data_IF_015836536713
#
_entry.id   IF_015836536713
#
_cell.length_a   1.000
_cell.length_b   1.000
_cell.length_c   1.000
_cell.angle_alpha   90.00
_cell.angle_beta   90.00
_cell.angle_gamma   90.00
#
_symmetry.space_group_name_H-M   'P 1'
#
loop_
_entity.id
_entity.type
_entity.pdbx_description
1 polymer ?
#
# COMPACT_ATOMS: atom_id res chain seq x y z
N UNK A 1 -10.40 58.24 -21.01
CA UNK A 1 -10.12 58.31 -19.26
C UNK A 1 -11.01 56.73 -19.03
N UNK A 2 -10.25 55.46 -18.80
CA UNK A 2 -8.78 54.72 -18.14
C UNK A 2 -9.96 53.46 -18.78
N UNK A 3 -8.11 52.92 -19.57
CA UNK A 3 -8.31 51.39 -20.07
C UNK A 3 -9.20 50.50 -18.90
N UNK A 4 -9.05 49.22 -19.80
CA UNK A 4 -8.96 48.09 -18.83
C UNK A 4 -7.90 47.38 -18.60
N UNK A 5 -8.13 46.45 -17.72
CA UNK A 5 -6.63 45.74 -17.08
C UNK A 5 -6.78 43.99 -17.14
N UNK A 6 -6.32 43.85 -18.18
CA UNK A 6 -5.43 42.12 -18.29
C UNK A 6 -4.53 42.03 -17.23
N UNK A 7 -4.84 41.27 -16.55
CA UNK A 7 -3.96 40.11 -15.78
C UNK A 7 -4.11 39.03 -15.79
N UNK A 8 -2.69 37.95 -16.95
CA UNK A 8 -2.26 37.23 -16.53
C UNK A 8 -2.71 35.86 -15.92
N UNK A 9 -2.65 34.91 -16.77
CA UNK A 9 -2.47 33.12 -15.29
C UNK A 9 -0.83 33.38 -15.51
N UNK A 10 -1.09 32.58 -14.11
CA UNK A 10 0.49 32.14 -13.66
C UNK A 10 0.17 31.53 -12.42
N UNK A 11 0.55 30.58 -12.05
CA UNK A 11 0.96 29.88 -10.30
C UNK A 11 0.36 28.59 -9.82
N UNK A 12 1.33 27.54 -10.83
CA UNK A 12 1.01 26.31 -10.31
C UNK A 12 1.94 26.19 -8.82
N UNK A 13 1.40 25.39 -7.91
CA UNK A 13 1.86 24.33 -7.28
C UNK A 13 0.84 24.84 -5.35
N UNK A 14 -0.19 23.34 -5.30
CA UNK A 14 -0.25 22.90 -4.32
C UNK A 14 0.66 21.98 -3.83
N UNK A 15 1.41 21.96 -2.75
CA UNK A 15 2.46 21.06 -2.52
C UNK A 15 1.38 19.57 -2.19
N UNK A 16 2.04 18.55 -3.00
CA UNK A 16 1.03 16.82 -2.70
C UNK A 16 1.79 16.79 -1.00
N UNK A 17 0.38 16.90 -0.67
CA UNK A 17 0.40 16.48 1.34
C UNK A 17 1.82 15.63 1.40
N UNK A 18 1.94 16.37 2.91
CA UNK A 18 3.34 15.49 3.48
C UNK A 18 2.81 14.01 3.61
N UNK A 19 3.64 13.26 3.43
CA UNK A 19 3.17 11.66 3.76
C UNK A 19 2.81 11.22 5.41
N UNK A 20 1.51 10.67 5.94
CA UNK A 20 1.25 10.70 7.58
C UNK A 20 2.74 9.75 7.47
N UNK A 21 3.77 9.81 8.59
CA UNK A 21 4.20 9.55 9.45
C UNK A 21 3.50 8.04 10.30
N UNK A 22 3.54 7.13 9.44
CA UNK A 22 3.10 5.25 9.86
C UNK A 22 3.81 5.28 10.89
N UNK A 23 2.88 5.26 11.95
CA UNK A 23 2.99 4.91 13.40
C UNK A 23 2.74 3.31 12.94
N UNK A 24 3.94 2.13 12.81
CA UNK A 24 3.38 1.02 11.96
C UNK A 24 3.28 0.18 13.52
N UNK A 25 2.01 -0.25 13.42
CA UNK A 25 1.45 -1.22 14.46
C UNK A 25 2.01 -2.56 13.64
N UNK A 26 2.75 -3.15 14.25
CA UNK A 26 3.18 -4.58 13.65
C UNK A 26 2.32 -5.11 12.90
N UNK A 27 2.65 -5.14 11.50
CA UNK A 27 1.83 -5.91 10.77
C UNK A 27 0.35 -5.22 10.32
N UNK A 28 -0.45 -4.32 10.93
CA UNK A 28 -1.92 -3.90 10.83
C UNK A 28 -1.70 -2.61 9.88
N UNK A 29 -3.08 -2.47 8.69
CA UNK A 29 -2.68 -1.75 8.02
C UNK A 29 -3.52 -0.74 8.21
N UNK A 30 -2.79 0.45 7.99
CA UNK A 30 -4.06 2.12 8.93
C UNK A 30 -5.10 1.87 8.18
N UNK A 31 -6.10 1.78 8.96
CA UNK A 31 -7.69 1.84 9.37
C UNK A 31 -8.45 3.14 7.87
N UNK A 32 -7.04 4.49 7.56
CA UNK A 32 -7.24 5.10 6.74
C UNK A 32 -6.84 5.21 5.47
N UNK A 33 -5.82 4.07 5.54
CA UNK A 33 -5.43 4.11 4.07
C UNK A 33 -6.21 3.54 2.51
N UNK A 34 -7.12 3.03 2.89
CA UNK A 34 -7.54 2.55 1.48
C UNK A 34 -9.03 3.59 2.02
N UNK A 35 -9.85 4.08 0.34
CA UNK A 35 -10.66 4.81 0.31
C UNK A 35 -12.30 3.90 0.11
N UNK A 36 -11.75 2.76 -0.21
CA UNK A 36 -12.80 1.64 -0.91
C UNK A 36 -13.20 0.77 0.51
N UNK A 37 -12.15 0.27 1.48
CA UNK A 37 -12.78 -0.41 2.49
C UNK A 37 -13.07 0.13 3.61
N UNK A 38 -14.03 0.36 4.21
CA UNK A 38 -14.59 0.90 5.16
C UNK A 38 -14.42 0.10 6.42
N UNK A 39 -13.76 0.88 7.47
CA UNK A 39 -13.83 -0.05 8.62
C UNK A 39 -15.03 -0.84 9.60
N UNK A 40 -15.04 -2.25 9.50
CA UNK A 40 -16.21 -2.52 10.51
C UNK A 40 -16.15 -2.76 11.52
N UNK A 41 -17.23 -2.89 12.49
CA UNK A 41 -17.09 -3.19 13.92
C UNK A 41 -15.56 -3.75 14.54
N UNK A 42 -15.34 -4.86 13.62
CA UNK A 42 -14.45 -6.02 14.21
C UNK A 42 -13.10 -5.27 14.10
N UNK A 43 -13.07 -4.62 13.07
CA UNK A 43 -11.73 -4.17 12.42
C UNK A 43 -11.58 -2.91 13.54
N UNK A 44 -12.35 -2.14 13.83
CA UNK A 44 -12.32 -1.00 14.95
C UNK A 44 -11.72 -1.51 16.21
N UNK A 45 -12.14 -2.71 16.70
CA UNK A 45 -12.30 -3.28 17.83
C UNK A 45 -10.37 -3.88 18.00
N UNK A 46 -10.25 -4.50 16.63
CA UNK A 46 -9.38 -5.12 16.02
C UNK A 46 -7.80 -3.81 16.45
N UNK A 47 -8.34 -2.52 15.89
CA UNK A 47 -7.31 -1.90 15.84
C UNK A 47 -7.04 -0.85 17.25
N UNK A 48 -8.00 -1.06 18.06
CA UNK A 48 -7.97 -0.01 19.61
C UNK A 48 -7.88 -1.03 20.57
N UNK A 49 -7.85 -2.95 20.25
CA UNK A 49 -7.10 -3.13 21.22
C UNK A 49 -5.65 -3.35 21.06
N UNK A 50 -5.37 -3.50 19.55
CA UNK A 50 -3.74 -3.10 19.20
C UNK A 50 -3.03 -2.02 19.61
N UNK A 51 -3.65 -0.81 19.87
CA UNK A 51 -3.23 0.18 20.40
C UNK A 51 -3.10 0.33 21.64
N UNK A 52 -4.20 0.02 22.23
CA UNK A 52 -3.90 -0.08 23.79
C UNK A 52 -2.52 -1.78 24.47
N UNK A 53 -2.78 -2.66 23.58
CA UNK A 53 -1.43 -3.41 23.41
C UNK A 53 0.01 -2.72 23.26
N UNK A 54 0.16 -2.04 22.95
CA UNK A 54 1.19 -0.84 22.07
C UNK A 54 1.87 -0.19 23.47
N UNK A 55 0.22 0.84 23.73
CA UNK A 55 0.31 1.57 25.08
C UNK A 55 -0.33 1.48 25.83
N UNK A 56 -0.27 0.85 27.33
CA UNK A 56 -1.83 0.83 27.60
C UNK A 56 -1.76 2.54 28.52
N UNK A 57 -0.87 3.50 28.68
CA UNK A 57 -0.98 4.98 28.71
C UNK A 57 -1.64 5.62 28.28
N UNK A 58 -2.02 5.62 26.80
CA UNK A 58 -2.28 6.08 25.54
C UNK A 58 -3.99 6.95 26.22
N UNK A 59 -3.90 8.17 26.01
CA UNK A 59 -5.46 9.05 26.11
C UNK A 59 -6.11 8.48 25.39
N UNK A 60 -7.72 8.71 25.63
CA UNK A 60 -8.66 8.24 24.58
C UNK A 60 -8.57 9.47 23.36
N UNK A 61 -8.07 10.76 23.77
CA UNK A 61 -7.70 11.53 22.50
C UNK A 61 -7.04 10.86 21.29
N UNK A 62 -5.62 10.48 21.86
CA UNK A 62 -4.77 9.86 20.72
C UNK A 62 -5.33 8.65 20.57
N UNK A 63 -5.94 8.02 21.17
CA UNK A 63 -6.50 6.41 20.65
C UNK A 63 -7.08 6.93 19.54
N UNK A 64 -8.05 7.90 19.77
CA UNK A 64 -9.14 8.92 18.63
C UNK A 64 -8.66 8.49 17.38
N UNK A 65 -7.47 9.83 17.40
CA UNK A 65 -6.69 10.00 16.40
C UNK A 65 -6.55 8.88 15.64
N UNK A 66 -5.74 8.06 15.88
CA UNK A 66 -4.98 6.79 15.74
C UNK A 66 -6.20 6.09 15.02
N UNK A 67 -7.09 6.28 15.26
CA UNK A 67 -8.17 4.70 14.57
C UNK A 67 -9.11 5.54 13.72
N UNK A 68 -8.92 7.01 13.80
CA UNK A 68 -9.64 7.90 12.93
C UNK A 68 -11.28 7.74 13.43
N UNK A 69 -11.24 7.65 14.98
CA UNK A 69 -12.93 7.71 15.06
C UNK A 69 -13.01 8.89 15.84
N UNK A 70 -14.45 9.55 16.38
CA UNK A 70 -14.48 10.04 17.38
C UNK A 70 -14.49 9.74 18.73
N UNK A 71 -13.52 11.11 19.79
CA UNK A 71 -13.78 10.29 21.24
C UNK A 71 -14.47 9.79 21.50
N UNK A 72 -16.20 9.51 21.39
CA UNK A 72 -17.52 9.50 22.00
C UNK A 72 -17.47 7.47 21.59
N UNK A 73 -17.08 7.64 19.98
CA UNK A 73 -17.31 6.46 19.83
C UNK A 73 -15.98 5.41 20.21
N UNK A 74 -14.60 5.89 20.57
CA UNK A 74 -13.28 5.58 21.39
C UNK A 74 -14.05 5.56 22.77
N UNK A 75 -14.51 6.26 23.66
CA UNK A 75 -14.98 5.66 25.14
C UNK A 75 -16.20 5.06 24.60
N UNK A 76 -17.11 4.82 23.97
CA UNK A 76 -17.80 3.76 24.14
C UNK A 76 -17.56 2.20 24.35
N UNK A 77 -16.22 2.31 22.84
CA UNK A 77 -15.49 0.72 23.07
C UNK A 77 -14.71 0.89 24.24
N UNK A 78 -14.09 1.86 24.63
CA UNK A 78 -13.50 1.09 26.38
C UNK A 78 -14.64 0.46 27.12
N UNK A 79 -15.77 1.24 27.59
CA UNK A 79 -16.76 1.13 28.34
C UNK A 79 -16.96 -0.35 28.10
N UNK A 80 -17.39 -1.14 26.55
CA UNK A 80 -17.97 -1.75 26.58
C UNK A 80 -16.73 -3.57 26.79
N UNK A 81 -15.63 -2.69 26.26
CA UNK A 81 -14.49 -3.69 26.07
C UNK A 81 -14.41 -4.28 27.30
N UNK A 82 -13.96 -3.25 28.96
CA UNK A 82 -14.31 -3.32 29.94
C UNK A 82 -15.09 -4.18 30.47
N UNK A 83 -16.73 -3.37 30.26
CA UNK A 83 -17.69 -4.82 30.54
C UNK A 83 -17.77 -5.98 30.24
N UNK A 84 -17.07 -6.33 28.53
CA UNK A 84 -16.74 -8.00 28.09
C UNK A 84 -15.75 -8.36 28.90
N UNK A 85 -14.82 -7.75 29.78
CA UNK A 85 -13.34 -7.99 30.53
C UNK A 85 -12.80 -8.36 29.49
N UNK A 86 -12.47 -7.70 28.37
CA UNK A 86 -11.37 -7.90 27.69
C UNK A 86 -10.50 -6.58 28.32
N UNK A 87 -10.36 -5.62 28.70
CA UNK A 87 -9.23 -4.79 29.13
C UNK A 87 -9.10 -4.39 30.62
N UNK A 88 -8.62 -4.15 31.39
CA UNK A 88 -8.40 -3.84 32.95
C UNK A 88 -8.37 -1.91 32.67
N UNK A 89 -9.58 -1.44 32.90
CA UNK A 89 -9.11 0.34 33.49
C UNK A 89 -9.07 0.52 35.14
N UNK A 90 -7.35 1.17 34.54
CA UNK A 90 -6.91 1.73 36.29
C UNK A 90 -6.73 3.09 36.15
N UNK A 91 -6.77 4.14 37.31
CA UNK A 91 -6.65 5.34 37.41
C UNK A 91 -7.99 6.34 38.16
N UNK A 92 -7.49 7.13 38.13
CA UNK A 92 -8.82 8.23 38.52
C UNK A 92 -8.90 9.93 37.52
N UNK A 93 -7.99 10.20 36.81
CA UNK A 93 -7.97 10.76 36.06
C UNK A 93 -6.91 10.73 34.39
N UNK A 94 -7.41 11.84 33.50
CA UNK A 94 -7.09 11.56 31.95
C UNK A 94 -5.50 11.03 31.97
N UNK A 95 -4.94 11.64 32.77
CA UNK A 95 -3.64 11.53 33.02
C UNK A 95 -2.85 10.16 33.64
N UNK A 96 -4.00 9.95 34.38
CA UNK A 96 -3.43 9.09 35.49
C UNK A 96 -4.44 7.29 35.03
N UNK A 97 -5.01 7.19 33.88
CA UNK A 97 -5.50 6.18 33.45
C UNK A 97 -5.04 5.28 32.68
N UNK A 98 -4.84 4.17 32.60
CA UNK A 98 -4.29 2.80 31.96
C UNK A 98 -4.77 2.00 31.72
N UNK A 99 -5.17 1.48 30.80
CA UNK A 99 -6.09 0.37 30.27
C UNK A 99 -5.04 -0.82 29.71
N UNK A 100 -5.07 -2.34 30.34
CA UNK A 100 -4.29 -2.89 30.18
C UNK A 100 -4.92 -4.41 29.72
N UNK A 101 -4.63 -5.00 28.70
CA UNK A 101 -5.47 -6.38 27.89
C UNK A 101 -5.55 -7.47 29.10
N UNK A 102 -6.41 -7.76 29.05
CA UNK A 102 -6.61 -9.41 30.27
C UNK A 102 -6.14 -10.37 29.28
N UNK A 103 -5.96 -11.75 29.78
CA UNK A 103 -5.81 -12.88 29.24
C UNK A 103 -7.17 -12.84 28.11
N UNK A 104 -8.38 -13.08 28.92
CA UNK A 104 -9.05 -12.82 27.29
C UNK A 104 -9.22 -12.21 26.40
N UNK A 105 -8.92 -10.61 27.14
CA UNK A 105 -8.55 -9.40 25.96
C UNK A 105 -7.34 -9.77 24.81
N UNK A 106 -6.35 -10.28 25.52
CA UNK A 106 -5.07 -10.73 24.24
C UNK A 106 -5.64 -12.27 23.63
N UNK A 107 -6.38 -13.45 23.96
CA UNK A 107 -6.97 -14.23 23.07
C UNK A 107 -8.04 -13.11 21.90
N UNK A 108 -8.98 -12.59 22.75
CA UNK A 108 -9.56 -11.74 21.50
C UNK A 108 -8.83 -10.98 20.03
N UNK A 109 -7.65 -9.92 20.75
CA UNK A 109 -6.64 -9.40 19.79
C UNK A 109 -6.28 -10.46 18.65
N UNK A 110 -5.60 -11.74 19.40
CA UNK A 110 -4.83 -12.72 18.52
C UNK A 110 -6.23 -13.26 17.43
N UNK A 111 -7.08 -13.63 18.00
CA UNK A 111 -8.37 -14.22 17.16
C UNK A 111 -8.62 -13.09 15.97
N UNK A 112 -8.68 -11.62 16.34
CA UNK A 112 -9.24 -10.69 15.38
C UNK A 112 -8.12 -10.52 14.27
N UNK A 113 -6.58 -10.46 14.90
CA UNK A 113 -5.65 -10.20 13.79
C UNK A 113 -5.74 -11.49 12.84
N UNK A 114 -5.78 -12.67 13.37
CA UNK A 114 -5.86 -13.85 12.44
C UNK A 114 -7.12 -13.64 11.35
N UNK A 115 -8.32 -13.33 11.77
CA UNK A 115 -9.34 -12.97 10.77
C UNK A 115 -9.38 -12.02 10.07
N UNK A 116 -8.82 -10.98 10.63
CA UNK A 116 -8.03 -9.79 9.38
C UNK A 116 -6.74 -10.11 8.37
N UNK A 117 -5.54 -11.02 8.78
CA UNK A 117 -5.21 -11.39 8.23
C UNK A 117 -5.31 -12.26 7.02
N UNK A 118 -6.69 -13.18 6.95
CA UNK A 118 -7.09 -14.07 6.21
C UNK A 118 -8.19 -13.10 5.41
N UNK A 119 -8.20 -12.26 5.47
CA UNK A 119 -8.92 -11.34 4.39
C UNK A 119 -7.91 -10.46 3.87
N UNK A 120 -7.12 -10.19 4.41
CA UNK A 120 -5.52 -9.68 3.53
C UNK A 120 -4.91 -10.65 2.48
N UNK A 121 -5.22 -11.72 2.66
CA UNK A 121 -4.47 -13.00 2.00
C UNK A 121 -5.37 -12.98 0.86
N UNK A 122 -7.12 -13.28 1.08
CA UNK A 122 -8.04 -13.07 0.11
C UNK A 122 -7.73 -12.05 -0.64
N UNK A 123 -7.24 -10.86 -0.07
CA UNK A 123 -7.94 -9.82 -1.31
C UNK A 123 -6.38 -9.69 -2.16
N UNK A 124 -5.01 -10.04 -1.38
CA UNK A 124 -3.97 -10.48 -2.33
C UNK A 124 -4.23 -11.73 -3.36
N UNK A 125 -4.51 -12.21 -2.82
CA UNK A 125 -4.73 -14.02 -3.43
C UNK A 125 -5.92 -13.06 -5.05
N UNK A 126 -6.87 -12.37 -4.76
CA UNK A 126 -7.79 -12.29 -5.79
C UNK A 126 -7.55 -11.01 -6.81
N UNK A 127 -6.33 -10.02 -5.82
CA UNK A 127 -5.83 -9.02 -7.09
C UNK A 127 -4.48 -9.77 -7.88
N UNK A 128 -3.94 -10.89 -7.40
CA UNK A 128 -3.24 -11.88 -8.04
C UNK A 128 -3.84 -12.43 -9.58
N UNK A 129 -4.80 -13.00 -9.12
CA UNK A 129 -5.20 -13.16 -10.17
C UNK A 129 -6.25 -12.71 -11.18
N UNK A 130 -6.86 -11.64 -10.91
CA UNK A 130 -6.72 -10.47 -12.31
C UNK A 130 -5.76 -9.56 -12.87
N UNK A 131 -4.64 -9.90 -12.08
CA UNK A 131 -3.40 -9.73 -13.20
C UNK A 131 -2.88 -10.64 -13.99
N UNK A 132 -3.02 -11.82 -13.58
CA UNK A 132 -2.93 -12.90 -14.43
C UNK A 132 -3.79 -12.99 -15.44
N UNK A 133 -5.38 -12.26 -15.12
CA UNK A 133 -6.29 -12.07 -16.47
C UNK A 133 -5.87 -11.57 -16.80
N UNK A 134 -5.34 -10.27 -17.09
CA UNK A 134 -5.03 -8.95 -17.85
C UNK A 134 -3.64 -9.10 -18.48
N UNK A 135 -3.12 -9.68 -17.57
CA UNK A 135 -1.32 -10.51 -18.66
C UNK A 135 -1.24 -11.40 -19.43
N UNK A 136 -2.66 -12.39 -19.52
CA UNK A 136 -2.30 -13.31 -20.48
C UNK A 136 -2.42 -13.09 -21.92
N UNK A 137 -2.87 -11.46 -22.34
CA UNK A 137 -2.78 -11.08 -23.94
C UNK A 137 -1.03 -11.05 -24.18
N UNK A 138 -0.42 -10.74 -23.15
CA UNK A 138 1.26 -11.25 -23.51
C UNK A 138 1.97 -12.26 -23.83
N UNK A 139 1.36 -13.30 -23.54
CA UNK A 139 2.11 -14.52 -24.25
C UNK A 139 1.68 -14.54 -25.51
N UNK A 140 0.12 -14.44 -25.81
CA UNK A 140 -0.67 -15.13 -26.44
C UNK A 140 -0.51 -13.89 -27.98
N UNK A 141 0.52 -13.15 -27.40
CA UNK A 141 1.02 -11.47 -28.56
C UNK A 141 2.76 -12.25 -28.93
N UNK A 142 3.04 -13.30 -28.18
CA UNK A 142 4.69 -13.59 -28.14
C UNK A 142 5.03 -13.24 -27.43
N UNK A 143 5.37 -12.47 -26.39
CA UNK A 143 6.28 -12.13 -25.55
C UNK A 143 6.45 -12.70 -24.51
N UNK A 144 7.72 -13.69 -24.38
CA UNK A 144 8.45 -14.29 -23.66
C UNK A 144 9.49 -13.64 -22.41
N UNK A 145 9.76 -12.61 -22.89
CA UNK A 145 10.77 -11.80 -22.06
C UNK A 145 10.34 -10.67 -21.36
N UNK A 146 10.03 -10.32 -20.67
CA UNK A 146 9.98 -9.17 -19.98
C UNK A 146 10.64 -8.51 -18.69
N UNK A 147 10.60 -7.04 -18.70
CA UNK A 147 11.24 -6.26 -17.87
C UNK A 147 10.41 -5.82 -17.38
N UNK A 148 10.78 -5.66 -15.70
CA UNK A 148 9.44 -5.01 -14.59
C UNK A 148 10.03 -3.39 -14.70
N UNK A 149 9.15 -2.59 -14.47
CA UNK A 149 9.95 -1.13 -14.72
C UNK A 149 9.13 -0.42 -13.48
N UNK A 150 9.74 -0.56 -12.34
CA UNK A 150 9.21 -0.22 -10.78
C UNK A 150 9.70 -0.97 -9.92
N UNK A 151 10.26 -1.12 -8.80
CA UNK A 151 10.88 -2.17 -7.83
C UNK A 151 10.04 -1.99 -6.86
N UNK A 152 8.78 -1.68 -6.73
CA UNK A 152 7.81 -1.60 -5.69
C UNK A 152 6.60 -2.79 -5.15
N UNK A 153 5.92 -2.16 -4.60
CA UNK A 153 4.95 -3.43 -4.35
C UNK A 153 3.94 -3.99 -5.24
N UNK A 154 3.62 -2.85 -6.18
CA UNK A 154 2.74 -3.77 -7.30
C UNK A 154 3.87 -4.38 -8.33
N UNK A 155 5.16 -4.39 -8.21
CA UNK A 155 6.04 -5.52 -8.89
C UNK A 155 5.94 -6.44 -8.27
N UNK A 156 5.75 -6.53 -6.87
CA UNK A 156 5.92 -7.60 -6.40
C UNK A 156 4.75 -9.03 -6.55
N UNK A 157 3.74 -7.78 -6.79
CA UNK A 157 2.26 -8.99 -7.16
C UNK A 157 2.05 -9.31 -8.44
N UNK A 158 2.90 -8.40 -9.35
CA UNK A 158 2.63 -8.53 -10.86
C UNK A 158 4.14 -9.78 -11.08
N UNK A 159 5.06 -9.96 -10.58
CA UNK A 159 6.20 -10.69 -10.90
C UNK A 159 5.62 -12.43 -10.61
N UNK A 160 4.95 -12.23 -9.13
CA UNK A 160 3.82 -13.42 -8.81
C UNK A 160 3.10 -13.58 -9.61
N UNK A 161 2.12 -13.22 -10.42
CA UNK A 161 1.20 -13.42 -11.36
C UNK A 161 2.09 -13.94 -12.79
N UNK A 162 3.47 -13.52 -12.94
CA UNK A 162 3.80 -14.05 -14.43
C UNK A 162 4.44 -14.81 -14.06
N UNK A 163 4.78 -15.76 -13.26
CA UNK A 163 5.34 -16.93 -12.17
C UNK A 163 4.59 -17.76 -13.35
N UNK A 164 3.11 -17.89 -12.90
CA UNK A 164 1.84 -18.87 -13.44
C UNK A 164 2.00 -18.60 -14.81
N UNK A 165 2.48 -18.41 -15.58
CA UNK A 165 2.35 -18.30 -17.07
C UNK A 165 4.48 -18.26 -18.18
N UNK A 166 4.15 -18.59 -19.20
CA UNK A 166 5.35 -18.80 -20.15
C UNK A 166 5.92 -17.66 -20.05
N UNK A 167 6.19 -16.51 -19.20
CA UNK A 167 7.05 -15.13 -19.68
C UNK A 167 8.28 -15.41 -18.17
N UNK A 168 8.91 -15.12 -18.92
CA UNK A 168 9.95 -14.41 -17.72
C UNK A 168 10.40 -13.57 -17.50
N UNK A 169 10.57 -13.10 -16.19
CA UNK A 169 11.37 -11.82 -15.71
C UNK A 169 12.60 -11.89 -16.03
N UNK A 170 13.27 -11.29 -16.82
CA UNK A 170 14.56 -11.19 -17.39
C UNK A 170 15.61 -9.73 -16.76
N UNK A 171 14.85 -8.54 -16.06
CA UNK A 171 15.52 -7.74 -15.45
C UNK A 171 14.11 -7.19 -14.70
N UNK A 172 14.77 -6.11 -14.18
CA UNK A 172 14.17 -5.25 -13.18
C UNK A 172 14.95 -3.96 -12.66
N UNK A 173 14.32 -3.13 -13.62
CA UNK A 173 14.45 -1.33 -13.64
C UNK A 173 13.88 -0.29 -12.38
N UNK A 174 14.33 0.61 -12.11
CA UNK A 174 13.46 1.87 -11.35
C UNK A 174 14.96 2.99 -11.50
N UNK A 175 14.01 4.05 -11.74
CA UNK A 175 14.62 5.26 -11.44
C UNK A 175 15.04 5.89 -10.56
N UNK A 176 14.32 5.47 -9.16
CA UNK A 176 15.45 5.38 -8.25
C UNK A 176 16.76 5.27 -7.33
N UNK A 177 17.61 6.36 -7.64
CA UNK A 177 18.66 5.40 -7.35
C UNK A 177 19.25 4.51 -5.97
N UNK A 178 18.20 5.08 -5.38
CA UNK A 178 18.40 4.27 -3.63
C UNK A 178 17.79 2.77 -4.26
N UNK A 179 17.00 2.31 -5.19
CA UNK A 179 16.60 0.94 -5.24
C UNK A 179 17.45 0.40 -6.10
N UNK A 180 18.38 1.05 -7.39
CA UNK A 180 19.27 0.62 -7.97
C UNK A 180 20.59 -0.36 -6.94
N UNK A 181 21.45 -1.39 -7.60
CA UNK A 181 22.28 -2.56 -6.76
C UNK A 181 21.62 -3.17 -5.90
N UNK A 182 20.34 -2.78 -5.22
CA UNK A 182 19.69 -3.76 -3.94
C UNK A 182 19.41 -4.95 -5.13
N UNK A 183 18.35 -6.05 -4.45
CA UNK A 183 17.54 -7.41 -5.57
C UNK A 183 16.24 -7.25 -4.78
N UNK A 184 15.78 -7.53 -6.22
CA UNK A 184 14.07 -7.58 -5.62
C UNK A 184 13.85 -8.90 -6.29
N UNK A 185 13.61 -9.61 -5.31
CA UNK A 185 13.07 -11.46 -6.25
C UNK A 185 14.41 -11.77 -6.12
N UNK A 186 15.70 -11.91 -5.75
CA UNK A 186 16.73 -11.81 -5.90
C UNK A 186 17.87 -12.09 -8.04
N UNK A 187 16.41 -10.88 -7.80
CA UNK A 187 17.06 -10.15 -9.88
C UNK A 187 17.96 -8.59 -9.24
N UNK A 188 18.82 -8.23 -9.10
CA UNK A 188 19.58 -6.67 -8.95
C UNK A 188 18.87 -5.48 -10.14
N UNK A 189 18.17 -4.69 -9.01
CA UNK A 189 17.28 -3.72 -9.62
C UNK A 189 18.19 -3.05 -10.34
N UNK A 190 18.06 -2.39 -11.78
CA UNK A 190 19.14 -1.74 -12.58
C UNK A 190 18.74 0.10 -12.82
N UNK A 191 19.29 0.84 -13.58
CA UNK A 191 18.57 1.94 -14.32
C UNK A 191 17.71 1.43 -15.37
N UNK A 192 17.34 2.25 -16.07
CA UNK A 192 16.64 2.00 -17.74
C UNK A 192 17.32 1.90 -18.49
N UNK A 193 18.58 2.18 -18.57
CA UNK A 193 19.55 2.30 -19.65
C UNK A 193 19.96 1.24 -19.88
N UNK A 194 20.02 0.13 -18.57
CA UNK A 194 20.02 -1.65 -18.98
C UNK A 194 19.31 -1.93 -19.99
N UNK A 195 18.05 -1.66 -20.28
CA UNK A 195 16.97 -1.95 -20.81
C UNK A 195 17.35 -2.59 -22.41
N UNK A 196 17.99 -1.38 -23.29
CA UNK A 196 18.09 -1.92 -24.38
C UNK A 196 19.58 -3.36 -24.88
N UNK A 197 19.83 -3.58 -23.61
CA UNK A 197 21.27 -4.48 -23.29
C UNK A 197 20.56 -5.65 -23.00
N UNK A 198 19.62 -5.93 -22.24
CA UNK A 198 18.73 -7.24 -21.92
C UNK A 198 18.10 -7.43 -22.81
N UNK A 199 17.75 -6.62 -23.96
CA UNK A 199 16.62 -7.01 -25.27
C UNK A 199 15.64 -7.77 -24.51
N UNK A 200 14.63 -7.69 -24.12
CA UNK A 200 13.16 -8.20 -23.78
C UNK A 200 12.34 -7.52 -24.92
N UNK A 201 11.31 -8.77 -24.97
CA UNK A 201 10.16 -8.46 -26.11
C UNK A 201 9.11 -7.07 -25.64
N UNK A 202 9.14 -7.00 -24.18
CA UNK A 202 8.56 -6.10 -23.57
C UNK A 202 8.86 -5.70 -22.01
N UNK A 203 8.78 -4.32 -21.93
CA UNK A 203 8.99 -3.76 -20.38
C UNK A 203 7.76 -3.06 -20.19
N UNK A 204 7.35 -3.69 -18.75
CA UNK A 204 5.88 -3.97 -18.33
C UNK A 204 6.40 -2.92 -16.84
N UNK A 205 5.40 -2.07 -17.15
CA UNK A 205 5.37 -0.71 -16.04
C UNK A 205 4.56 -1.17 -14.70
N UNK A 206 5.55 -1.31 -13.91
CA UNK A 206 4.89 -1.79 -12.59
C UNK A 206 4.84 -0.64 -11.52
N UNK A 207 4.26 0.31 -11.72
CA UNK A 207 3.84 1.49 -10.81
C UNK A 207 2.54 2.13 -11.38
N UNK A 208 1.58 1.73 -10.63
CA UNK A 208 0.49 2.75 -10.78
C UNK A 208 0.51 3.79 -10.96
N UNK A 209 0.87 4.43 -9.68
CA UNK A 209 1.18 5.99 -9.58
C UNK A 209 2.02 6.83 -10.44
N UNK A 210 3.22 6.04 -11.18
CA UNK A 210 3.64 7.11 -12.16
C UNK A 210 4.32 6.30 -13.78
N UNK A 211 2.92 5.65 -14.01
CA UNK A 211 3.04 5.02 -15.65
C UNK A 211 3.24 5.87 -16.65
N UNK A 212 2.18 6.66 -16.49
CA UNK A 212 2.56 7.83 -17.74
C UNK A 212 3.89 8.62 -17.90
N UNK A 213 4.03 8.90 -16.73
CA UNK A 213 5.56 9.62 -16.59
C UNK A 213 6.70 8.55 -17.33
N UNK A 214 6.52 7.68 -16.39
CA UNK A 214 7.66 6.27 -16.96
C UNK A 214 7.21 5.73 -18.10
N UNK A 215 5.85 5.80 -18.59
CA UNK A 215 5.49 5.53 -19.83
C UNK A 215 6.53 6.10 -21.26
N UNK A 216 5.84 8.30 -21.16
CA UNK A 216 7.06 9.31 -21.85
C UNK A 216 8.46 8.75 -21.95
N UNK A 217 8.92 8.53 -20.75
CA UNK A 217 10.25 8.46 -20.57
C UNK A 217 10.45 7.13 -21.64
N UNK A 218 10.07 5.87 -22.12
CA UNK A 218 10.77 4.78 -22.79
C UNK A 218 10.46 3.93 -23.51
N UNK A 219 9.17 5.37 -24.07
CA UNK A 219 8.15 4.86 -25.98
C UNK A 219 8.86 4.74 -26.80
N UNK A 220 10.49 5.51 -26.70
CA UNK A 220 11.11 5.37 -27.60
C UNK A 220 12.06 3.88 -27.63
N UNK A 221 11.84 2.65 -26.77
CA UNK A 221 11.90 1.65 -26.87
C UNK A 221 11.27 0.97 -28.07
N UNK A 222 9.61 1.55 -28.45
CA UNK A 222 9.40 0.64 -29.53
C UNK A 222 9.95 0.74 -30.56
N UNK A 223 10.33 2.19 -30.87
CA UNK A 223 11.56 2.00 -32.00
C UNK A 223 12.44 1.14 -32.24
N UNK A 224 12.95 0.70 -31.26
CA UNK A 224 13.91 -0.72 -30.99
C UNK A 224 12.94 -1.98 -31.71
N UNK A 225 11.83 -1.85 -31.42
CA UNK A 225 11.03 -3.46 -31.03
C UNK A 225 10.87 -3.82 -29.77
N UNK A 226 11.11 -3.12 -29.17
CA UNK A 226 10.74 -3.63 -27.48
C UNK A 226 8.82 -2.82 -27.46
N UNK A 227 8.42 -3.51 -27.15
CA UNK A 227 7.15 -2.63 -26.70
C UNK A 227 6.71 -1.94 -25.08
N UNK A 228 6.08 -1.08 -24.76
CA UNK A 228 6.02 -0.61 -23.57
C UNK A 228 4.49 -0.73 -23.32
N UNK A 229 4.58 -1.49 -22.38
CA UNK A 229 3.03 -1.77 -21.73
C UNK A 229 2.93 -0.96 -20.35
N UNK A 230 1.68 -0.56 -20.07
CA UNK A 230 0.95 -0.21 -18.69
C UNK A 230 0.13 -0.64 -18.48
N UNK A 231 0.20 -1.15 -17.11
CA UNK A 231 -0.85 -2.38 -15.88
C UNK A 231 -2.21 -1.49 -16.51
N UNK A 232 -2.52 -0.38 -16.68
CA UNK A 232 -3.85 0.17 -17.03
C UNK A 232 -4.51 -0.46 -18.69
N UNK A 233 -3.56 -0.56 -19.46
CA UNK A 233 -3.80 -0.68 -21.17
C UNK A 233 -4.41 -2.29 -21.43
N UNK A 234 -3.78 -2.95 -20.43
CA UNK A 234 -4.01 -4.34 -20.45
C UNK A 234 -5.06 -5.21 -19.59
#
# INVERSE_FOLDING_TARGET
>A
MNKPAMHSLNGLNEPLSKTPHTHETDGLVDPGISKFLLPTKQFRELFILACLNENPSMSQHILAERVHLSSTMVNNYIRRLADEGLIRVEGHTNRSMRYSLTPKGYNRLSKLFIDYSVDIVRLYIATKHELVHKLMSLPREGVRRVVLFGAGETCEIVFAALKEMPVQVVGIVDNDPEKQGKRFFGIPVEGREAVPAIQPDCVLITSYARQDEIFEEIRHLESEGIRVCRLIDL
#
